data_IF_686586003573
#
_entry.id   IF_686586003573
#
_cell.length_a   1.000
_cell.length_b   1.000
_cell.length_c   1.000
_cell.angle_alpha   90.00
_cell.angle_beta   90.00
_cell.angle_gamma   90.00
#
_symmetry.space_group_name_H-M   'P 1'
#
loop_
_entity.id
_entity.type
_entity.pdbx_description
1 polymer ?
#
# COMPACT_ATOMS: atom_id res chain seq x y z
N UNK A 1 -8.41 8.01 -16.66
CA UNK A 1 -9.85 8.40 -16.13
C UNK A 1 -9.73 9.13 -14.65
N UNK A 2 -10.45 9.67 -14.18
CA UNK A 2 -10.34 10.56 -12.96
C UNK A 2 -11.41 10.33 -12.20
N UNK A 3 -13.02 9.75 -12.48
CA UNK A 3 -14.03 9.25 -11.81
C UNK A 3 -13.25 8.39 -10.98
N UNK A 4 -14.26 8.91 -9.78
CA UNK A 4 -14.02 7.51 -8.91
C UNK A 4 -14.62 6.42 -9.01
N UNK A 5 -14.53 4.98 -8.73
CA UNK A 5 -15.24 3.85 -9.25
C UNK A 5 -16.17 3.25 -8.30
N UNK A 6 -16.44 3.82 -7.12
CA UNK A 6 -17.30 3.98 -6.38
C UNK A 6 -18.57 3.14 -6.51
N UNK A 7 -19.09 1.99 -5.92
CA UNK A 7 -19.99 0.89 -6.04
C UNK A 7 -20.78 0.83 -5.39
N UNK A 8 -21.91 0.50 -5.25
CA UNK A 8 -23.20 0.33 -4.00
C UNK A 8 -23.27 -1.28 -4.07
N UNK A 9 -22.85 -2.12 -5.26
CA UNK A 9 -22.66 -3.66 -5.26
C UNK A 9 -22.21 -4.07 -3.65
N UNK A 10 -23.30 -5.65 -3.59
CA UNK A 10 -22.17 -5.92 -2.35
C UNK A 10 -20.82 -6.55 -2.23
N UNK A 11 -19.96 -6.00 -1.02
CA UNK A 11 -18.86 -6.49 -1.19
C UNK A 11 -18.24 -8.03 -1.34
N UNK A 12 -17.44 -7.98 -2.13
CA UNK A 12 -17.27 -9.57 -2.42
C UNK A 12 -16.08 -9.79 -1.33
N UNK A 13 -16.55 -10.33 -0.09
CA UNK A 13 -15.14 -10.00 1.05
C UNK A 13 -14.16 -11.26 0.09
N UNK A 14 -14.64 -12.32 -0.34
CA UNK A 14 -13.54 -13.16 -0.72
C UNK A 14 -12.39 -12.58 -1.67
N UNK A 15 -12.91 -11.51 -2.78
CA UNK A 15 -11.67 -11.14 -3.27
C UNK A 15 -11.04 -10.05 -2.77
N UNK A 16 -11.71 -9.23 -2.27
CA UNK A 16 -10.78 -8.89 -0.69
C UNK A 16 -9.51 -9.59 -0.44
N UNK A 17 -10.49 -10.29 0.48
CA UNK A 17 -9.09 -11.74 1.17
C UNK A 17 -8.07 -12.23 0.55
N UNK A 18 -8.27 -12.56 -0.96
CA UNK A 18 -7.58 -12.74 -1.68
C UNK A 18 -6.35 -12.12 -2.16
N UNK A 19 -6.71 -10.52 -2.20
CA UNK A 19 -6.00 -9.53 -2.66
C UNK A 19 -5.31 -9.07 -2.23
N UNK A 20 -5.69 -9.05 -0.67
CA UNK A 20 -4.57 -8.83 0.75
C UNK A 20 -3.78 -9.60 0.88
N UNK A 21 -4.32 -10.90 0.57
CA UNK A 21 -3.57 -12.37 0.86
C UNK A 21 -1.85 -12.29 -0.12
N UNK A 22 -2.89 -11.60 -1.63
CA UNK A 22 -1.42 -11.47 -2.56
C UNK A 22 -0.61 -10.40 -1.91
N UNK A 23 -1.47 -9.36 -1.71
CA UNK A 23 -0.18 -8.39 -0.98
C UNK A 23 0.48 -8.51 -0.20
N UNK A 24 0.02 -8.95 0.76
CA UNK A 24 0.74 -9.15 2.22
C UNK A 24 1.90 -10.73 1.57
N UNK A 25 1.97 -11.43 0.76
CA UNK A 25 2.67 -12.61 0.06
C UNK A 25 3.64 -11.68 -0.50
N UNK A 26 3.76 -10.96 -1.31
CA UNK A 26 4.53 -10.28 -2.21
C UNK A 26 5.40 -9.42 -1.21
N UNK A 27 4.41 -8.75 -0.15
CA UNK A 27 5.60 -7.90 0.66
C UNK A 27 6.21 -8.47 1.65
N UNK A 28 6.06 -9.39 1.77
CA UNK A 28 7.09 -10.49 2.67
C UNK A 28 7.97 -10.93 1.52
N UNK A 29 8.03 -11.06 0.59
CA UNK A 29 8.95 -11.75 -0.23
C UNK A 29 9.99 -10.62 -0.85
N UNK A 30 9.40 -9.32 -1.01
CA UNK A 30 10.33 -8.24 -0.89
C UNK A 30 11.38 -8.20 0.14
N UNK A 31 10.58 -8.39 1.68
CA UNK A 31 11.13 -8.05 3.10
C UNK A 31 12.20 -9.50 2.95
N UNK A 32 11.86 -10.68 2.60
CA UNK A 32 13.19 -11.81 2.16
C UNK A 32 14.30 -11.45 1.59
N UNK A 33 14.03 -10.70 0.18
CA UNK A 33 15.12 -10.00 -0.63
C UNK A 33 16.04 -9.14 0.06
N UNK A 34 15.59 -8.43 1.09
CA UNK A 34 16.34 -7.60 2.45
C UNK A 34 16.99 -8.35 3.29
N UNK A 35 16.69 -9.43 3.70
CA UNK A 35 17.37 -10.27 4.27
C UNK A 35 18.23 -10.69 3.71
N UNK A 36 18.26 -11.62 2.62
CA UNK A 36 19.60 -11.83 2.21
C UNK A 36 20.42 -10.87 1.82
N UNK A 37 20.42 -9.52 1.47
CA UNK A 37 21.09 -9.02 1.25
C UNK A 37 21.72 -8.45 2.33
N UNK A 38 20.76 -8.18 3.88
CA UNK A 38 21.87 -7.93 4.71
C UNK A 38 22.44 -9.09 5.86
N UNK A 39 21.80 -9.95 5.45
CA UNK A 39 22.41 -11.43 6.44
C UNK A 39 22.87 -12.38 5.69
N UNK A 40 22.93 -12.41 4.49
CA UNK A 40 23.66 -13.39 3.74
C UNK A 40 24.36 -13.56 2.45
N UNK A 41 24.96 -11.89 2.53
CA UNK A 41 25.97 -11.65 1.18
C UNK A 41 25.25 -11.45 -0.12
N UNK A 42 24.01 -11.39 -0.24
CA UNK A 42 23.62 -11.17 -1.63
C UNK A 42 23.65 -9.60 -1.96
N UNK A 43 23.86 -9.70 -3.20
CA UNK A 43 24.06 -7.99 -3.96
C UNK A 43 22.89 -8.15 -3.85
N UNK A 44 22.44 -6.57 -3.82
CA UNK A 44 21.35 -5.98 -3.86
C UNK A 44 20.87 -5.60 -4.91
N UNK A 45 19.72 -6.28 -5.34
CA UNK A 45 19.26 -6.03 -6.60
C UNK A 45 17.79 -4.87 -7.29
N UNK A 46 18.78 -3.89 -7.78
CA UNK A 46 17.55 -2.97 -7.82
C UNK A 46 16.01 -3.27 -8.99
N UNK A 47 16.36 -3.82 -9.87
CA UNK A 47 15.30 -4.31 -10.78
C UNK A 47 14.45 -5.38 -10.03
N UNK A 48 15.00 -6.32 -9.69
CA UNK A 48 14.12 -7.26 -8.62
C UNK A 48 13.11 -7.31 -7.99
N UNK A 49 14.05 -5.45 -6.70
CA UNK A 49 13.00 -5.13 -5.96
C UNK A 49 11.85 -4.43 -6.81
N UNK A 50 11.95 -3.51 -7.79
CA UNK A 50 11.23 -3.05 -8.41
C UNK A 50 9.93 -4.11 -8.76
N UNK A 51 10.54 -4.98 -8.96
CA UNK A 51 9.41 -6.43 -9.84
C UNK A 51 8.44 -6.36 -8.16
N UNK A 52 9.31 -6.63 -7.42
CA UNK A 52 8.62 -7.19 -6.65
C UNK A 52 7.42 -5.98 -5.95
N UNK A 53 8.07 -4.58 -5.86
CA UNK A 53 7.15 -3.59 -5.60
C UNK A 53 6.03 -3.57 -6.42
N UNK A 54 6.28 -3.48 -7.99
CA UNK A 54 5.22 -3.93 -8.86
C UNK A 54 3.85 -4.87 -8.59
N UNK A 55 4.73 -6.04 -7.96
CA UNK A 55 3.42 -6.98 -7.78
C UNK A 55 2.52 -6.76 -6.49
N UNK A 56 3.82 -5.84 -5.11
CA UNK A 56 2.64 -5.38 -4.71
C UNK A 56 1.15 -4.58 -4.92
N UNK A 57 1.91 -3.19 -5.58
CA UNK A 57 1.13 -2.49 -6.44
C UNK A 57 -0.12 -3.65 -7.21
N UNK A 58 0.19 -4.00 -7.88
CA UNK A 58 -0.86 -5.01 -8.68
C UNK A 58 -2.24 -5.71 -7.26
N UNK A 59 -1.64 -6.04 -6.30
CA UNK A 59 -2.84 -6.47 -5.45
C UNK A 59 -3.09 -5.38 -4.48
N UNK A 60 -2.91 -4.26 -4.88
CA UNK A 60 -2.80 -3.35 -4.11
C UNK A 60 -3.82 -2.41 -4.67
N UNK A 61 -4.24 -2.74 -6.12
CA UNK A 61 -5.37 -2.86 -6.93
C UNK A 61 -6.30 -3.35 -7.15
N UNK A 62 -6.02 -4.65 -7.33
CA UNK A 62 -6.90 -5.81 -7.29
C UNK A 62 -7.88 -5.37 -6.01
N UNK A 63 -7.07 -5.32 -4.66
CA UNK A 63 -8.12 -5.06 -3.82
C UNK A 63 -8.66 -3.66 -3.79
N UNK A 64 -8.26 -2.64 -3.88
CA UNK A 64 -8.80 -1.62 -4.28
C UNK A 64 -10.47 -1.54 -5.30
N UNK A 65 -10.11 -2.58 -6.23
CA UNK A 65 -11.46 -2.93 -7.34
C UNK A 65 -12.31 -3.58 -6.47
N UNK A 66 -11.68 -4.43 -5.89
CA UNK A 66 -12.60 -5.36 -5.15
C UNK A 66 -14.20 -4.58 -4.58
N UNK A 67 -13.46 -3.62 -3.39
CA UNK A 67 -14.64 -3.12 -2.36
C UNK A 67 -14.75 -1.60 -3.65
N UNK A 68 -14.67 -1.59 -4.86
CA UNK A 68 -15.24 -0.34 -5.54
C UNK A 68 -14.31 0.83 -5.94
N UNK A 69 -13.17 0.62 -5.63
CA UNK A 69 -12.76 2.01 -5.67
C UNK A 69 -11.31 1.54 -7.17
N UNK A 70 -11.02 2.53 -7.51
CA UNK A 70 -9.68 2.56 -8.05
C UNK A 70 -8.91 3.17 -7.25
N UNK A 71 -7.15 2.65 -8.02
CA UNK A 71 -5.87 3.02 -6.85
C UNK A 71 -5.99 4.42 -6.52
N UNK A 72 -6.27 5.20 -8.20
CA UNK A 72 -5.96 6.44 -7.93
C UNK A 72 -6.94 7.37 -6.95
N UNK A 73 -8.16 6.81 -6.34
CA UNK A 73 -9.22 7.83 -5.67
C UNK A 73 -8.33 7.28 -4.22
N UNK A 74 -7.99 5.99 -3.93
CA UNK A 74 -6.95 5.44 -2.94
C UNK A 74 -6.09 6.61 -2.40
N UNK A 75 -5.34 6.36 -3.44
CA UNK A 75 -3.70 7.23 -3.12
C UNK A 75 -4.31 9.07 -3.15
N UNK A 76 -5.14 9.59 -3.17
CA UNK A 76 -5.68 10.54 -3.23
C UNK A 76 -6.18 10.85 -1.55
N UNK A 77 -7.38 10.23 -1.47
CA UNK A 77 -7.39 9.73 -0.35
C UNK A 77 -5.81 9.57 0.87
N UNK A 78 -5.50 9.42 0.20
CA UNK A 78 -4.30 8.84 1.36
C UNK A 78 -3.46 10.19 1.65
N UNK A 79 -3.30 11.08 0.25
CA UNK A 79 -2.32 12.16 0.57
C UNK A 79 -3.63 13.19 1.38
N UNK A 80 -4.50 13.43 0.81
CA UNK A 80 -5.49 14.17 2.03
C UNK A 80 -5.43 13.72 3.33
N UNK A 81 -5.38 12.50 3.97
CA UNK A 81 -5.49 12.33 5.24
C UNK A 81 -3.47 12.61 5.59
N UNK A 82 -2.38 12.13 5.29
CA UNK A 82 -1.59 12.59 5.31
C UNK A 82 -1.10 14.92 5.63
N UNK A 83 -2.15 15.64 4.38
CA UNK A 83 -1.87 17.04 4.29
C UNK A 83 -2.89 17.08 6.01
N UNK A 84 -3.68 16.36 6.25
CA UNK A 84 -4.75 16.43 7.69
C UNK A 84 -3.83 16.23 8.92
N UNK A 85 -2.72 15.15 9.08
CA UNK A 85 -2.33 14.53 10.15
C UNK A 85 -0.77 15.61 9.80
N UNK A 86 -0.49 16.12 8.70
CA UNK A 86 1.15 16.80 8.92
C UNK A 86 0.99 18.33 7.91
N UNK A 87 0.17 19.10 8.09
CA UNK A 87 -0.22 20.29 7.68
C UNK A 87 0.89 21.15 6.86
N UNK A 88 2.27 20.88 7.55
CA UNK A 88 3.15 21.56 7.36
C UNK A 88 4.45 20.55 6.85
N UNK A 89 4.10 19.66 6.54
CA UNK A 89 4.60 18.24 5.78
C UNK A 89 5.09 17.87 6.93
N UNK A 90 5.66 16.22 6.75
CA UNK A 90 6.42 14.77 8.04
C UNK A 90 7.25 15.65 8.39
N UNK A 91 7.01 15.09 9.66
CA UNK A 91 8.36 15.61 10.61
C UNK A 91 8.02 14.50 11.68
N UNK A 92 9.35 13.79 12.15
CA UNK A 92 9.34 12.89 13.13
C UNK A 92 8.63 13.58 14.89
N UNK A 93 8.70 14.45 14.43
CA UNK A 93 7.88 15.17 16.39
C UNK A 93 6.49 15.34 15.81
N UNK A 94 5.80 15.74 15.09
CA UNK A 94 4.43 15.44 14.56
C UNK A 94 4.21 14.03 14.55
N UNK A 95 4.67 13.20 14.19
CA UNK A 95 4.52 11.49 14.21
C UNK A 95 4.22 10.82 15.03
N UNK A 96 5.43 11.28 16.31
CA UNK A 96 5.15 10.89 17.70
C UNK A 96 4.19 11.72 18.71
N UNK A 97 3.31 12.83 17.88
CA UNK A 97 2.71 13.17 18.80
C UNK A 97 0.99 13.95 18.23
N UNK A 98 1.26 13.02 17.35
CA UNK A 98 -0.79 12.88 16.58
C UNK A 98 -1.84 12.32 17.39
N UNK A 99 -2.95 12.81 17.47
CA UNK A 99 -3.62 13.09 18.04
C UNK A 99 -4.36 11.26 17.62
N UNK A 100 -4.71 10.44 18.67
CA UNK A 100 -5.32 9.30 19.52
C UNK A 100 -6.58 8.84 18.31
N UNK A 101 -7.07 9.79 17.75
CA UNK A 101 -8.26 9.45 16.80
C UNK A 101 -7.41 9.78 15.41
N UNK A 102 -6.64 10.11 15.00
CA UNK A 102 -5.56 9.69 13.93
C UNK A 102 -4.59 8.60 13.58
N UNK A 103 -5.53 8.06 12.88
CA UNK A 103 -5.06 6.70 12.13
C UNK A 103 -4.54 6.72 11.24
#
# INVERSE_FOLDING_TARGET
RTESRITTDPVPYIRVLEGLMGLNGEAGEAIDLMKKVLFQGHEFDREHMAKELGDIAWYLAVSADAIGYDLESILQMNVDKLRTRYPDGFSTEQSLHRSANDI
#
